data_IF_597414714800
#
_entry.id   IF_597414714800
#
_cell.length_a   1.000
_cell.length_b   1.000
_cell.length_c   1.000
_cell.angle_alpha   90.00
_cell.angle_beta   90.00
_cell.angle_gamma   90.00
#
_symmetry.space_group_name_H-M   'P 1'
#
loop_
_entity.id
_entity.type
_entity.pdbx_description
1 polymer ?
#
# COMPACT_ATOMS: atom_id res chain seq x y z
N UNK A 1 -9.51 21.19 -29.00
CA UNK A 1 -9.04 20.69 -30.23
C UNK A 1 -8.36 19.51 -29.99
N UNK A 2 -9.39 18.54 -29.72
CA UNK A 2 -8.65 17.05 -30.29
C UNK A 2 -10.02 15.93 -30.64
N UNK A 3 -10.33 16.55 -31.67
CA UNK A 3 -11.35 16.05 -32.71
C UNK A 3 -10.89 14.47 -33.00
N UNK A 4 -9.49 13.81 -32.90
CA UNK A 4 -8.91 13.12 -34.26
C UNK A 4 -8.71 12.01 -33.11
N UNK A 5 -9.47 10.77 -33.15
CA UNK A 5 -9.11 9.61 -32.01
C UNK A 5 -7.33 9.31 -32.17
N UNK A 6 -6.66 8.88 -31.49
CA UNK A 6 -4.98 9.00 -31.25
C UNK A 6 -4.63 7.88 -32.05
N UNK A 7 -3.46 7.74 -32.79
CA UNK A 7 -3.02 6.77 -33.63
C UNK A 7 -2.43 5.59 -32.83
N UNK A 8 -3.21 4.48 -33.75
CA UNK A 8 -2.07 3.15 -33.10
C UNK A 8 -0.30 3.46 -32.71
N UNK A 9 0.13 3.99 -33.38
CA UNK A 9 1.53 4.33 -33.10
C UNK A 9 1.74 4.69 -31.54
N UNK A 10 0.90 5.87 -31.38
CA UNK A 10 0.89 6.59 -30.63
C UNK A 10 0.44 6.09 -28.84
N UNK A 11 -0.49 5.89 -29.52
CA UNK A 11 -1.31 4.52 -28.46
C UNK A 11 -0.35 3.41 -27.86
N UNK A 12 0.51 2.98 -28.40
CA UNK A 12 1.81 1.54 -28.56
C UNK A 12 2.97 2.19 -27.93
N UNK A 13 3.35 3.49 -28.18
CA UNK A 13 4.51 4.14 -27.68
C UNK A 13 3.78 4.91 -26.01
N UNK A 14 2.83 5.53 -26.22
CA UNK A 14 2.71 5.55 -24.64
C UNK A 14 2.26 4.54 -23.54
N UNK A 15 1.56 3.10 -24.01
CA UNK A 15 2.05 1.99 -23.38
C UNK A 15 2.77 1.26 -22.87
N UNK A 16 3.73 1.27 -23.92
CA UNK A 16 5.11 0.94 -23.56
C UNK A 16 6.16 1.69 -22.49
N UNK A 17 5.74 2.31 -21.94
CA UNK A 17 6.53 2.97 -20.77
C UNK A 17 7.45 2.35 -19.74
N UNK A 18 6.15 0.83 -19.26
CA UNK A 18 6.53 0.46 -17.99
C UNK A 18 7.68 -0.43 -18.68
N UNK A 19 8.15 -0.61 -19.79
CA UNK A 19 9.26 -1.65 -20.09
C UNK A 19 10.93 -1.11 -20.43
N UNK A 20 10.54 0.68 -20.57
CA UNK A 20 11.75 0.92 -20.62
C UNK A 20 12.54 1.17 -19.67
N UNK A 21 12.39 0.71 -18.97
CA UNK A 21 13.62 0.62 -17.76
C UNK A 21 13.29 -0.88 -16.45
N UNK A 22 11.96 -1.80 -16.82
CA UNK A 22 12.45 -3.04 -16.02
C UNK A 22 11.80 -3.67 -16.93
N UNK A 23 12.15 -4.76 -18.25
CA UNK A 23 11.41 -5.62 -18.65
C UNK A 23 10.63 -7.02 -18.20
N UNK A 24 9.58 -7.37 -18.06
CA UNK A 24 9.22 -8.75 -17.46
C UNK A 24 10.40 -9.82 -17.94
N UNK A 25 10.11 -10.82 -17.34
CA UNK A 25 10.61 -12.02 -17.83
C UNK A 25 9.17 -12.77 -17.97
N UNK A 26 8.08 -12.63 -17.56
CA UNK A 26 6.70 -12.70 -18.35
C UNK A 26 5.88 -11.88 -17.37
N UNK A 27 4.75 -11.31 -18.40
CA UNK A 27 3.60 -10.45 -18.26
C UNK A 27 2.47 -11.35 -18.18
N UNK A 28 1.44 -11.32 -17.15
CA UNK A 28 -0.26 -11.29 -17.36
C UNK A 28 -0.67 -10.15 -17.23
N UNK A 29 -1.71 -10.24 -18.11
CA UNK A 29 -2.65 -9.02 -18.07
C UNK A 29 -4.10 -9.72 -17.29
N UNK A 30 -4.52 -9.14 -16.59
CA UNK A 30 -6.32 -9.34 -15.63
C UNK A 30 -7.04 -8.93 -16.20
N UNK A 31 -7.79 -9.86 -17.05
CA UNK A 31 -9.00 -9.62 -18.41
C UNK A 31 -9.98 -10.03 -17.59
N UNK A 32 -11.02 -9.06 -18.11
CA UNK A 32 -12.48 -9.10 -17.53
C UNK A 32 -13.76 -9.38 -18.19
N UNK A 33 -13.04 -9.34 -19.86
CA UNK A 33 -13.87 -9.53 -21.00
C UNK A 33 -14.27 -8.02 -21.24
N UNK A 34 -14.37 -7.18 -20.79
CA UNK A 34 -15.08 -5.57 -20.70
C UNK A 34 -13.76 -4.63 -21.70
N UNK A 35 -14.13 -3.55 -22.42
CA UNK A 35 -13.36 -2.96 -23.30
C UNK A 35 -11.92 -2.28 -23.04
N UNK A 36 -11.91 -2.14 -21.72
CA UNK A 36 -10.77 -1.57 -21.33
C UNK A 36 -9.72 -2.50 -21.11
N UNK A 37 -10.16 -3.88 -20.69
CA UNK A 37 -9.30 -5.37 -20.36
C UNK A 37 -8.86 -5.59 -21.17
N UNK A 38 -9.73 -5.90 -22.54
CA UNK A 38 -9.34 -6.39 -23.69
C UNK A 38 -8.59 -5.75 -25.21
N UNK A 39 -8.81 -4.38 -24.82
CA UNK A 39 -7.23 -3.25 -24.95
C UNK A 39 -6.43 -3.44 -24.94
N UNK A 40 -6.44 -3.80 -22.74
CA UNK A 40 -5.15 -3.71 -22.24
C UNK A 40 -4.69 -5.06 -22.66
N UNK A 41 -5.01 -6.27 -23.04
CA UNK A 41 -4.46 -7.24 -23.56
C UNK A 41 -4.14 -7.42 -25.11
N UNK A 42 -4.62 -6.72 -25.99
CA UNK A 42 -4.51 -6.67 -26.95
C UNK A 42 -3.06 -5.84 -27.29
N UNK A 43 -2.90 -4.71 -26.44
CA UNK A 43 -1.91 -3.87 -27.00
C UNK A 43 -0.67 -4.98 -26.20
N UNK A 44 -0.91 -5.18 -24.73
CA UNK A 44 0.12 -6.22 -23.87
C UNK A 44 0.67 -7.57 -24.84
N UNK A 45 0.21 -8.21 -25.74
CA UNK A 45 0.42 -9.34 -26.90
C UNK A 45 1.23 -8.27 -27.75
N UNK A 46 0.72 -7.18 -28.09
CA UNK A 46 1.99 -6.35 -29.18
C UNK A 46 3.17 -5.65 -28.74
N UNK A 47 3.01 -5.68 -27.26
CA UNK A 47 4.17 -5.06 -26.81
C UNK A 47 5.07 -6.65 -26.30
N UNK A 48 4.67 -7.97 -26.10
CA UNK A 48 5.11 -8.83 -25.48
C UNK A 48 6.20 -9.46 -26.78
N UNK A 49 4.72 -9.38 -28.28
CA UNK A 49 6.14 -9.42 -29.41
C UNK A 49 7.11 -8.83 -30.12
N UNK A 50 6.87 -7.53 -29.91
CA UNK A 50 7.85 -6.67 -30.55
C UNK A 50 8.95 -6.48 -29.24
N UNK A 51 8.99 -6.75 -27.97
CA UNK A 51 9.91 -6.73 -26.71
C UNK A 51 10.52 -8.05 -26.60
N UNK A 52 9.82 -9.22 -27.29
CA UNK A 52 10.20 -10.64 -26.78
C UNK A 52 10.03 -11.14 -25.30
N UNK A 53 9.07 -11.17 -24.93
CA UNK A 53 8.28 -11.38 -23.51
C UNK A 53 7.52 -12.26 -24.02
N UNK A 54 6.91 -12.90 -23.22
CA UNK A 54 5.83 -13.80 -22.94
C UNK A 54 4.47 -13.26 -22.47
N UNK A 55 3.27 -13.29 -22.84
CA UNK A 55 2.26 -12.86 -22.18
C UNK A 55 1.41 -13.69 -22.34
N UNK A 56 0.68 -13.90 -21.05
CA UNK A 56 -0.71 -14.87 -20.28
C UNK A 56 -1.68 -13.83 -19.92
N UNK A 57 -2.87 -14.39 -20.31
CA UNK A 57 -4.24 -13.62 -19.76
C UNK A 57 -4.77 -14.36 -18.45
N UNK A 58 -5.15 -13.88 -17.40
CA UNK A 58 -6.16 -14.02 -16.56
C UNK A 58 -7.35 -13.67 -16.11
N UNK A 59 -8.26 -14.38 -15.51
CA UNK A 59 -9.17 -13.85 -16.00
C UNK A 59 -9.89 -13.90 -13.70
N UNK A 60 -10.09 -13.37 -13.18
CA UNK A 60 -11.07 -13.71 -11.63
C UNK A 60 -12.51 -14.27 -12.04
N UNK A 61 -13.00 -15.10 -11.67
CA UNK A 61 -14.01 -15.61 -11.54
C UNK A 61 -14.98 -15.70 -10.14
N UNK A 62 -15.46 -14.47 -10.02
CA UNK A 62 -16.02 -14.17 -8.78
C UNK A 62 -17.40 -14.82 -8.48
N UNK A 63 -17.85 -15.87 -9.31
CA UNK A 63 -19.21 -16.80 -9.15
C UNK A 63 -20.59 -15.92 -8.60
N UNK A 64 -20.50 -14.59 -9.30
CA UNK A 64 -21.64 -13.51 -8.91
C UNK A 64 -22.73 -13.42 -9.82
N UNK A 65 -22.30 -13.73 -11.31
CA UNK A 65 -23.38 -13.21 -12.05
C UNK A 65 -23.30 -14.31 -13.03
N UNK A 66 -24.07 -14.63 -14.05
CA UNK A 66 -24.78 -15.81 -14.34
C UNK A 66 -23.71 -15.40 -15.83
N UNK A 67 -23.57 -14.24 -16.62
CA UNK A 67 -23.07 -13.52 -17.61
C UNK A 67 -21.30 -13.68 -17.22
N UNK A 68 -20.90 -13.72 -16.00
CA UNK A 68 -19.55 -13.66 -15.48
C UNK A 68 -18.91 -15.16 -17.21
N UNK A 69 -20.50 -16.48 -17.17
CA UNK A 69 -19.59 -17.09 -18.00
C UNK A 69 -19.35 -16.77 -19.94
N UNK A 70 -20.11 -16.07 -20.08
CA UNK A 70 -20.27 -15.26 -21.52
C UNK A 70 -18.66 -14.64 -21.46
N UNK A 71 -18.49 -13.57 -20.48
CA UNK A 71 -17.84 -12.73 -20.27
C UNK A 71 -16.03 -13.56 -20.60
N UNK A 72 -16.10 -14.72 -19.88
CA UNK A 72 -15.19 -15.50 -19.71
C UNK A 72 -14.95 -16.66 -21.13
N UNK A 73 -15.61 -16.84 -21.57
CA UNK A 73 -15.73 -17.60 -22.91
C UNK A 73 -15.26 -16.94 -23.95
N UNK A 74 -16.03 -15.32 -24.26
CA UNK A 74 -15.10 -14.49 -25.24
C UNK A 74 -13.82 -14.49 -24.87
N UNK A 75 -13.33 -14.18 -23.72
CA UNK A 75 -11.78 -13.59 -23.40
C UNK A 75 -11.02 -15.26 -23.92
N UNK A 76 -11.31 -16.67 -23.32
CA UNK A 76 -10.64 -17.91 -24.10
C UNK A 76 -10.58 -18.20 -25.42
N UNK A 77 -12.11 -17.74 -26.25
CA UNK A 77 -12.23 -17.16 -27.75
C UNK A 77 -11.31 -16.88 -28.34
N UNK A 78 -10.65 -15.19 -27.93
CA UNK A 78 -9.85 -14.34 -28.31
C UNK A 78 -8.31 -14.93 -28.09
N UNK A 79 -8.25 -15.34 -26.56
CA UNK A 79 -6.51 -15.76 -26.66
C UNK A 79 -6.36 -17.28 -27.06
N UNK A 80 -7.25 -18.17 -27.46
CA UNK A 80 -7.11 -19.35 -28.38
C UNK A 80 -6.96 -19.11 -29.20
N UNK A 81 -7.54 -18.38 -30.33
CA UNK A 81 -7.04 -17.85 -31.89
C UNK A 81 -6.40 -16.67 -31.90
N UNK A 82 -5.53 -16.00 -31.00
CA UNK A 82 -3.77 -15.75 -30.63
C UNK A 82 -2.95 -16.81 -29.80
N UNK A 83 -3.08 -17.69 -29.76
CA UNK A 83 -2.62 -18.35 -29.18
C UNK A 83 -1.78 -18.11 -28.00
N UNK A 84 -2.32 -17.47 -26.87
CA UNK A 84 -2.45 -17.25 -25.58
C UNK A 84 -2.47 -17.64 -24.57
N UNK A 85 -2.10 -18.15 -23.30
CA UNK A 85 -2.28 -18.82 -22.92
C UNK A 85 -3.35 -17.98 -21.46
N UNK A 86 -4.46 -18.52 -21.43
CA UNK A 86 -5.73 -18.03 -20.30
C UNK A 86 -6.12 -19.15 -19.33
N UNK A 87 -5.82 -18.45 -18.12
CA UNK A 87 -6.19 -19.18 -17.00
C UNK A 87 -7.71 -18.11 -16.52
N UNK A 88 -8.21 -19.27 -15.71
CA UNK A 88 -9.62 -18.96 -14.80
C UNK A 88 -9.32 -19.23 -13.26
N UNK A 89 -9.01 -18.29 -12.39
CA UNK A 89 -9.03 -17.94 -11.31
C UNK A 89 -10.25 -17.95 -10.10
N UNK A 90 -10.90 -18.61 -9.33
CA UNK A 90 -12.48 -18.96 -8.64
C UNK A 90 -11.87 -18.60 -7.44
N UNK A 91 -12.65 -16.97 -6.92
CA UNK A 91 -12.91 -16.55 -5.92
C UNK A 91 -14.37 -17.10 -5.15
N UNK A 92 -13.84 -18.03 -3.84
CA UNK A 92 -15.00 -18.50 -3.02
C UNK A 92 -15.23 -17.71 -1.96
N UNK A 93 -16.37 -17.21 -1.62
CA UNK A 93 -16.75 -16.12 -0.97
C UNK A 93 -17.45 -16.69 0.18
N UNK A 94 -16.78 -16.45 0.93
CA UNK A 94 -17.61 -16.86 2.64
C UNK A 94 -18.43 -16.08 3.10
N UNK A 95 -19.28 -15.26 2.36
CA UNK A 95 -20.30 -14.96 3.27
C UNK A 95 -20.34 -13.69 4.30
N UNK A 96 -19.28 -12.88 4.31
CA UNK A 96 -18.81 -11.68 5.57
C UNK A 96 -18.39 -10.69 4.90
N UNK A 97 -18.64 -9.68 5.41
CA UNK A 97 -18.39 -8.30 5.56
C UNK A 97 -18.60 -7.46 3.82
N UNK A 98 -17.69 -6.38 3.79
CA UNK A 98 -18.35 -5.77 2.47
C UNK A 98 -17.89 -6.23 0.80
N UNK A 99 -18.63 -7.00 0.60
CA UNK A 99 -18.92 -7.83 -0.62
C UNK A 99 -17.75 -6.92 -1.85
N UNK A 100 -18.04 -5.69 -2.31
CA UNK A 100 -17.07 -5.23 -3.01
C UNK A 100 -15.65 -4.98 -2.33
N UNK A 101 -15.28 -4.38 -1.47
CA UNK A 101 -13.71 -4.31 -0.92
C UNK A 101 -13.54 -5.87 -0.78
N UNK A 102 -13.90 -6.63 -0.47
CA UNK A 102 -13.75 -8.06 -0.10
C UNK A 102 -12.92 -8.62 -1.67
N UNK A 103 -14.06 -8.73 -2.75
CA UNK A 103 -13.81 -9.01 -3.95
C UNK A 103 -12.38 -8.49 -4.88
N UNK A 104 -12.24 -7.42 -4.43
CA UNK A 104 -11.36 -6.14 -4.71
C UNK A 104 -9.46 -6.62 -3.97
N UNK A 105 -10.04 -7.12 -2.92
CA UNK A 105 -8.84 -7.43 -2.35
C UNK A 105 -8.26 -9.03 -2.45
N UNK A 106 -9.49 -9.70 -2.50
CA UNK A 106 -9.36 -11.42 -2.90
C UNK A 106 -8.62 -11.36 -4.63
N UNK A 107 -9.06 -10.41 -5.16
CA UNK A 107 -8.68 -10.64 -7.03
C UNK A 107 -7.54 -9.77 -7.05
N UNK A 108 -6.47 -9.22 -6.05
CA UNK A 108 -5.41 -9.12 -5.73
C UNK A 108 -4.51 -10.11 -5.62
N UNK A 109 -4.89 -10.87 -4.38
CA UNK A 109 -4.38 -11.95 -4.23
C UNK A 109 -4.21 -13.00 -4.91
N UNK A 110 -5.53 -13.90 -5.19
CA UNK A 110 -5.66 -14.58 -6.54
C UNK A 110 -4.86 -14.60 -7.36
N UNK A 111 -4.75 -13.45 -8.11
CA UNK A 111 -4.01 -13.18 -9.23
C UNK A 111 -2.39 -13.16 -8.81
N UNK A 112 -2.15 -12.49 -7.69
CA UNK A 112 -1.06 -12.95 -7.38
C UNK A 112 0.02 -14.14 -6.99
N UNK A 113 -0.90 -15.07 -6.23
CA UNK A 113 -0.94 -16.64 -5.77
C UNK A 113 -1.15 -17.23 -7.52
N UNK A 114 -1.45 -17.15 -8.29
CA UNK A 114 -1.54 -17.33 -9.69
C UNK A 114 -0.38 -16.91 -10.04
N UNK A 115 0.07 -15.93 -10.33
CA UNK A 115 1.75 -15.50 -10.91
C UNK A 115 2.40 -16.04 -10.49
N UNK A 116 3.24 -15.92 -9.33
CA UNK A 116 3.44 -16.59 -8.36
C UNK A 116 3.96 -18.11 -9.05
N UNK A 117 3.22 -19.19 -9.00
CA UNK A 117 2.92 -20.67 -9.11
C UNK A 117 3.39 -20.59 -10.81
N UNK A 118 3.04 -19.44 -11.68
CA UNK A 118 3.35 -19.73 -13.39
C UNK A 118 4.65 -19.02 -13.64
N UNK A 119 5.62 -18.30 -12.39
CA UNK A 119 6.61 -17.50 -13.06
C UNK A 119 6.25 -16.35 -13.50
N UNK A 120 4.97 -15.59 -13.46
CA UNK A 120 4.54 -14.32 -13.75
C UNK A 120 4.98 -13.64 -12.95
N UNK A 121 6.01 -12.17 -13.25
CA UNK A 121 6.59 -11.29 -12.52
C UNK A 121 6.41 -9.89 -12.66
N UNK A 122 5.21 -9.73 -13.73
CA UNK A 122 4.43 -8.26 -14.09
C UNK A 122 2.87 -8.60 -14.29
N UNK A 123 2.33 -8.10 -13.96
CA UNK A 123 0.80 -7.79 -14.24
C UNK A 123 0.28 -6.69 -14.86
N UNK A 124 -0.38 -6.71 -15.96
CA UNK A 124 -1.14 -5.67 -16.38
C UNK A 124 -2.56 -5.16 -16.31
N UNK A 125 -3.18 -4.25 -15.75
CA UNK A 125 -4.73 -4.10 -15.56
C UNK A 125 -4.78 -3.06 -16.45
N UNK A 126 -6.23 -3.15 -17.60
CA UNK A 126 -6.47 -2.49 -18.06
C UNK A 126 -7.39 -0.77 -17.48
N UNK A 127 -7.22 0.08 -16.34
CA UNK A 127 -7.25 1.43 -15.67
C UNK A 127 -7.01 2.53 -16.73
N UNK A 128 -8.33 3.14 -17.31
CA UNK A 128 -8.20 4.33 -17.45
C UNK A 128 -8.07 5.43 -17.31
N UNK A 129 -8.20 6.84 -18.00
CA UNK A 129 -8.00 8.20 -17.67
C UNK A 129 -9.14 8.39 -17.02
N UNK A 130 -10.66 7.80 -17.30
CA UNK A 130 -11.81 7.54 -16.84
C UNK A 130 -11.55 7.17 -15.28
N UNK A 131 -11.32 6.22 -15.19
CA UNK A 131 -11.01 5.89 -13.65
C UNK A 131 -10.21 6.43 -12.70
N UNK A 132 -9.28 7.16 -13.33
CA UNK A 132 -8.37 8.39 -12.70
C UNK A 132 -9.39 9.27 -12.08
N UNK A 133 -10.14 9.85 -12.93
CA UNK A 133 -11.34 10.97 -12.74
C UNK A 133 -12.37 10.46 -11.76
N UNK A 134 -13.38 9.21 -11.66
CA UNK A 134 -13.84 8.98 -10.86
C UNK A 134 -12.82 8.79 -9.90
N UNK A 135 -12.05 7.94 -9.67
CA UNK A 135 -11.86 7.40 -8.24
C UNK A 135 -10.94 8.89 -7.86
N UNK A 136 -10.27 10.16 -8.48
CA UNK A 136 -10.67 11.39 -7.97
C UNK A 136 -11.48 11.61 -7.29
N UNK A 137 -12.63 11.86 -8.04
CA UNK A 137 -13.92 12.13 -7.16
C UNK A 137 -14.68 11.72 -5.87
N UNK A 138 -14.38 10.29 -5.68
CA UNK A 138 -14.47 9.74 -4.81
C UNK A 138 -13.90 9.96 -3.58
N UNK A 139 -12.86 10.23 -3.80
CA UNK A 139 -11.49 10.61 -3.15
C UNK A 139 -11.93 11.95 -2.23
N UNK A 140 -12.35 12.62 -3.08
CA UNK A 140 -12.32 14.37 -3.19
C UNK A 140 -13.69 14.30 -2.24
N UNK A 141 -14.49 13.02 -2.76
CA UNK A 141 -16.03 12.89 -1.71
C UNK A 141 -15.54 13.01 0.02
N UNK A 142 -14.22 12.30 -0.18
CA UNK A 142 -13.98 11.95 1.51
C UNK A 142 -12.91 12.98 1.69
N UNK A 143 -12.87 14.07 1.40
CA UNK A 143 -12.21 14.82 1.79
C UNK A 143 -10.86 14.50 2.02
N UNK A 144 -10.01 13.81 1.13
CA UNK A 144 -8.73 13.21 1.14
C UNK A 144 -7.72 14.36 0.40
N UNK A 145 -6.69 14.18 1.15
CA UNK A 145 -5.47 15.09 0.65
C UNK A 145 -4.24 15.06 -0.16
N UNK A 146 -3.50 15.38 -0.35
CA UNK A 146 -2.53 15.44 -1.87
C UNK A 146 -2.38 13.77 -2.32
N UNK A 147 -2.25 13.16 -0.93
CA UNK A 147 -1.98 11.59 -1.03
C UNK A 147 -3.13 11.17 -1.95
N UNK A 148 -4.49 11.34 -0.96
CA UNK A 148 -5.70 10.61 -1.49
C UNK A 148 -5.90 10.68 -3.08
N UNK A 149 -5.79 12.48 -3.78
CA UNK A 149 -5.88 12.94 -4.92
C UNK A 149 -5.02 12.69 -5.88
N UNK A 150 -3.81 12.10 -5.84
CA UNK A 150 -2.64 11.99 -6.37
C UNK A 150 -3.14 10.62 -7.42
N UNK A 151 -4.47 10.71 -7.85
CA UNK A 151 -4.66 9.10 -8.34
C UNK A 151 -4.49 8.16 -8.01
N UNK A 152 -4.33 7.47 -9.43
CA UNK A 152 -3.67 5.39 -9.11
C UNK A 152 -2.16 5.70 -9.65
N UNK A 153 -1.28 5.22 -8.96
CA UNK A 153 -0.10 4.84 -9.39
C UNK A 153 0.00 4.31 -10.84
N UNK A 154 0.86 4.43 -11.62
CA UNK A 154 1.19 3.98 -12.70
C UNK A 154 1.82 2.48 -12.52
N UNK A 155 2.77 2.27 -12.00
CA UNK A 155 3.29 0.73 -11.01
C UNK A 155 3.28 0.66 -9.66
N UNK A 156 3.33 -0.35 -9.34
CA UNK A 156 3.24 -0.56 -7.58
C UNK A 156 3.34 -1.87 -7.18
N UNK A 157 4.18 -2.59 -6.29
CA UNK A 157 4.07 -3.81 -5.58
C UNK A 157 3.33 -3.92 -5.32
N UNK A 158 2.64 -5.46 -5.01
CA UNK A 158 2.04 -6.13 -4.10
C UNK A 158 1.65 -7.71 -3.88
N UNK A 159 2.27 -8.34 -2.74
CA UNK A 159 2.35 -9.62 -2.83
C UNK A 159 3.62 -10.19 -3.34
N UNK A 160 4.27 -9.79 -3.44
CA UNK A 160 5.62 -10.03 -4.04
C UNK A 160 5.67 -9.33 -5.91
N UNK A 161 4.69 -9.27 -6.75
CA UNK A 161 4.03 -9.41 -7.92
C UNK A 161 4.14 -7.78 -8.39
N UNK A 162 4.88 -7.63 -9.52
CA UNK A 162 4.49 -5.93 -9.86
C UNK A 162 3.46 -5.87 -10.90
N UNK A 163 2.70 -4.45 -10.77
CA UNK A 163 1.56 -4.11 -11.36
C UNK A 163 2.20 -3.30 -12.09
N UNK A 164 0.86 -2.88 -12.98
CA UNK A 164 1.13 -1.80 -14.02
C UNK A 164 -0.06 -1.25 -14.47
N UNK A 165 -0.12 -0.24 -14.77
CA UNK A 165 -1.53 0.25 -15.31
C UNK A 165 -0.98 0.87 -16.83
N UNK A 166 -0.60 1.00 -17.54
CA UNK A 166 -0.05 1.17 -18.98
C UNK A 166 -1.10 2.22 -19.68
N UNK A 167 -2.41 2.41 -19.63
CA UNK A 167 -3.53 2.82 -20.16
C UNK A 167 -3.73 3.97 -19.68
N UNK A 168 -3.57 4.57 -18.46
CA UNK A 168 -3.80 5.96 -17.47
C UNK A 168 -3.89 7.26 -18.25
N UNK A 169 -3.70 7.19 -19.35
CA UNK A 169 -3.12 8.53 -20.14
C UNK A 169 -4.06 8.70 -21.30
N UNK A 170 -5.03 7.78 -21.97
CA UNK A 170 -6.08 8.01 -22.24
C UNK A 170 -7.52 7.51 -21.91
N UNK A 171 -8.20 8.49 -22.58
CA UNK A 171 -9.94 7.70 -22.15
C UNK A 171 -10.27 6.77 -23.09
N UNK A 172 -11.60 6.04 -22.11
CA UNK A 172 -12.08 5.04 -22.59
C UNK A 172 -12.63 5.29 -23.79
N UNK A 173 -13.27 6.40 -24.27
CA UNK A 173 -13.69 6.46 -25.85
C UNK A 173 -12.64 5.76 -26.82
N UNK A 174 -11.08 6.54 -26.69
CA UNK A 174 -9.87 6.12 -27.29
C UNK A 174 -9.85 4.97 -27.68
N UNK A 175 -9.99 4.13 -26.67
CA UNK A 175 -9.56 2.43 -26.27
C UNK A 175 -10.78 1.35 -26.80
N UNK A 176 -11.73 2.45 -27.14
CA UNK A 176 -12.76 1.79 -27.57
C UNK A 176 -13.09 1.99 -29.20
N UNK A 177 -12.47 2.90 -29.63
CA UNK A 177 -12.19 3.15 -30.93
C UNK A 177 -10.94 2.50 -31.45
N UNK A 178 -9.99 1.81 -30.68
CA UNK A 178 -8.76 1.02 -30.53
C UNK A 178 -9.08 0.02 -30.91
N UNK A 179 -10.36 -0.78 -30.14
CA UNK A 179 -10.59 -2.00 -30.41
C UNK A 179 -11.21 -2.24 -31.34
N UNK A 180 -12.07 -1.63 -31.72
CA UNK A 180 -13.00 -1.31 -33.37
C UNK A 180 -12.14 -1.05 -34.42
N UNK A 181 -11.26 -0.12 -34.38
CA UNK A 181 -10.20 -0.69 -35.75
C UNK A 181 -9.44 -2.10 -35.92
N UNK A 182 -9.35 -2.61 -34.95
CA UNK A 182 -8.45 -4.18 -35.09
C UNK A 182 -9.35 -5.12 -34.67
N UNK A 183 -11.04 -4.85 -34.91
CA UNK A 183 -11.67 -5.94 -34.68
C UNK A 183 -11.40 -6.88 -33.44
N UNK A 184 -11.41 -6.57 -31.96
CA UNK A 184 -11.13 -6.87 -31.06
C UNK A 184 -12.50 -7.43 -30.96
N UNK A 185 -12.96 -7.81 -30.06
CA UNK A 185 -14.33 -8.28 -29.51
C UNK A 185 -14.28 -8.10 -27.97
N UNK A 186 -15.39 -7.51 -27.86
CA UNK A 186 -15.84 -7.21 -25.66
C UNK A 186 -17.32 -6.99 -25.34
N UNK A 187 -17.36 -7.78 -24.29
CA UNK A 187 -18.44 -7.85 -23.61
C UNK A 187 -18.93 -6.13 -22.44
N UNK A 188 -20.19 -5.85 -23.24
CA UNK A 188 -20.28 -4.60 -22.20
C UNK A 188 -21.36 -5.06 -21.04
N UNK A 189 -21.19 -4.72 -19.83
CA UNK A 189 -21.42 -4.60 -18.26
C UNK A 189 -22.45 -4.22 -18.52
N UNK A 190 -23.65 -4.98 -18.47
CA UNK A 190 -24.60 -4.14 -18.12
C UNK A 190 -24.84 -3.84 -16.80
N UNK A 191 -24.08 -3.79 -15.71
CA UNK A 191 -24.05 -3.45 -14.22
C UNK A 191 -23.20 -2.20 -14.51
N UNK A 192 -22.77 -1.80 -15.34
CA UNK A 192 -22.32 0.03 -15.72
C UNK A 192 -23.38 1.15 -15.29
N UNK A 193 -24.82 0.44 -15.33
CA UNK A 193 -25.59 1.17 -15.49
C UNK A 193 -26.12 1.33 -13.96
N UNK A 194 -26.09 0.54 -12.91
CA UNK A 194 -26.40 0.74 -11.39
C UNK A 194 -26.09 1.87 -11.06
N UNK A 195 -26.92 2.83 -10.35
CA UNK A 195 -26.37 3.91 -9.67
C UNK A 195 -25.94 3.30 -8.05
N UNK A 196 -26.63 2.02 -7.40
CA UNK A 196 -26.12 1.45 -6.50
C UNK A 196 -24.53 1.25 -6.27
N UNK A 197 -23.64 1.56 -7.26
CA UNK A 197 -22.45 1.45 -7.34
C UNK A 197 -21.53 2.86 -7.57
N UNK A 198 -20.67 3.09 -6.48
CA UNK A 198 -19.99 4.23 -6.28
C UNK A 198 -19.82 4.91 -7.39
N UNK A 199 -18.85 4.16 -8.17
CA UNK A 199 -18.29 4.38 -9.83
C UNK A 199 -19.39 4.77 -10.69
N UNK A 200 -20.46 4.24 -9.97
CA UNK A 200 -21.73 4.76 -11.58
C UNK A 200 -22.14 6.36 -11.19
N UNK A 201 -22.48 6.30 -9.84
CA UNK A 201 -22.62 7.89 -9.68
C UNK A 201 -21.44 8.71 -9.94
N UNK A 202 -20.22 8.62 -9.61
CA UNK A 202 -19.15 9.59 -9.72
C UNK A 202 -19.05 9.58 -11.46
N UNK A 203 -19.28 8.63 -12.52
CA UNK A 203 -19.80 9.17 -13.56
C UNK A 203 -20.98 10.04 -13.85
N UNK A 204 -21.70 9.84 -13.42
CA UNK A 204 -22.76 10.74 -13.26
C UNK A 204 -22.94 12.12 -12.66
N UNK A 205 -21.96 12.53 -11.61
CA UNK A 205 -21.36 13.65 -11.15
C UNK A 205 -20.33 14.31 -12.26
N UNK A 206 -19.62 13.23 -12.87
CA UNK A 206 -18.44 13.98 -13.87
C UNK A 206 -18.87 14.48 -15.00
N UNK A 207 -20.52 13.70 -15.59
CA UNK A 207 -21.38 14.34 -16.73
C UNK A 207 -21.92 15.55 -16.61
N UNK A 208 -22.20 15.63 -14.87
CA UNK A 208 -22.89 17.03 -14.32
C UNK A 208 -21.83 18.15 -14.80
N UNK A 209 -20.79 17.82 -14.24
CA UNK A 209 -19.38 18.74 -14.19
C UNK A 209 -19.19 19.22 -16.02
N UNK A 210 -18.92 18.73 -16.76
CA UNK A 210 -18.73 18.96 -18.13
C UNK A 210 -19.52 20.59 -18.67
N UNK A 211 -20.51 21.38 -18.37
CA UNK A 211 -20.93 22.48 -18.58
C UNK A 211 -19.94 23.67 -17.85
N UNK A 212 -19.24 22.99 -16.92
CA UNK A 212 -17.76 23.65 -16.19
C UNK A 212 -16.48 23.48 -16.51
N UNK A 213 -16.79 22.89 -17.81
CA UNK A 213 -15.14 22.68 -18.66
C UNK A 213 -14.51 21.69 -17.50
N UNK A 214 -15.09 20.66 -16.77
CA UNK A 214 -14.75 19.86 -16.26
C UNK A 214 -15.04 18.62 -16.57
N UNK A 215 -13.99 17.69 -17.23
CA UNK A 215 -13.97 16.35 -17.61
C UNK A 215 -13.20 15.43 -17.11
N UNK A 216 -12.98 14.28 -17.85
CA UNK A 216 -12.14 13.81 -16.84
C UNK A 216 -10.58 13.70 -17.34
N UNK A 217 -10.29 14.64 -18.57
CA UNK A 217 -8.84 15.29 -18.59
C UNK A 217 -8.45 15.95 -17.28
N UNK A 218 -9.26 17.07 -17.08
CA UNK A 218 -9.24 17.92 -16.21
C UNK A 218 -9.18 17.54 -14.56
N UNK A 219 -9.71 16.63 -14.53
CA UNK A 219 -9.49 15.52 -12.89
C UNK A 219 -8.02 14.89 -13.19
N UNK A 220 -7.94 14.35 -14.39
CA UNK A 220 -6.60 13.57 -14.69
C UNK A 220 -5.28 14.36 -14.38
N UNK A 221 -5.32 15.39 -15.05
CA UNK A 221 -4.52 16.61 -14.91
C UNK A 221 -4.06 16.69 -13.64
N UNK A 222 -5.50 17.55 -13.02
CA UNK A 222 -5.10 17.66 -11.60
C UNK A 222 -4.57 16.56 -10.64
N UNK A 223 -5.14 15.46 -10.66
CA UNK A 223 -4.42 13.90 -9.98
C UNK A 223 -3.25 14.05 -10.35
N UNK A 224 -2.86 14.38 -11.74
CA UNK A 224 -1.46 14.62 -12.04
C UNK A 224 -0.47 15.54 -11.38
N UNK A 225 -1.22 16.70 -11.32
CA UNK A 225 -0.19 17.69 -10.06
C UNK A 225 -0.43 17.36 -8.60
N UNK A 226 -0.90 16.60 -8.34
CA UNK A 226 -1.02 16.22 -6.78
C UNK A 226 -0.25 15.06 -6.55
N UNK A 227 0.30 14.34 -8.12
CA UNK A 227 0.84 13.04 -7.68
C UNK A 227 2.38 13.33 -7.20
N UNK A 228 2.69 14.97 -8.59
CA UNK A 228 3.98 15.73 -8.18
C UNK A 228 4.70 16.40 -7.07
N UNK A 229 3.49 17.26 -6.34
CA UNK A 229 3.28 17.53 -4.99
C UNK A 229 3.48 16.85 -3.94
N UNK A 230 2.92 15.12 -4.16
CA UNK A 230 3.14 14.23 -3.09
C UNK A 230 4.78 13.94 -3.47
N UNK A 231 5.24 13.82 -4.59
CA UNK A 231 6.51 12.92 -5.21
C UNK A 231 7.62 14.29 -4.21
N UNK A 232 6.92 15.32 -4.69
CA UNK A 232 8.25 16.47 -3.61
C UNK A 232 8.33 16.47 -2.15
N UNK A 233 6.95 16.25 -1.45
CA UNK A 233 6.65 16.39 0.00
C UNK A 233 7.04 14.76 0.05
N UNK A 234 7.29 13.54 -0.06
CA UNK A 234 7.84 12.49 -0.04
C UNK A 234 9.56 12.66 0.03
N UNK A 235 9.98 13.47 -0.94
CA UNK A 235 11.55 13.59 -1.10
C UNK A 235 12.08 14.37 0.29
N UNK A 236 11.45 15.51 0.86
CA UNK A 236 11.26 16.45 1.79
C UNK A 236 11.31 15.46 3.31
N UNK A 237 10.14 14.15 3.28
CA UNK A 237 9.50 13.42 4.31
C UNK A 237 11.48 12.68 4.48
N UNK A 238 11.62 11.99 3.16
CA UNK A 238 13.01 10.68 3.61
C UNK A 238 14.19 11.94 3.96
N UNK A 239 14.39 13.42 3.18
CA UNK A 239 15.14 13.52 3.86
C UNK A 239 15.30 14.20 5.41
N UNK A 240 14.24 14.52 5.60
CA UNK A 240 13.95 14.62 7.23
C UNK A 240 13.99 13.62 7.92
N UNK A 241 13.42 12.28 7.53
CA UNK A 241 14.21 11.14 8.06
C UNK A 241 15.19 11.11 8.64
N UNK A 242 16.12 11.04 7.29
CA UNK A 242 17.42 10.44 7.18
C UNK A 242 18.52 11.59 8.28
N UNK A 243 18.19 12.23 8.21
CA UNK A 243 18.64 13.56 9.05
C UNK A 243 18.62 13.61 10.44
N UNK A 244 17.40 13.43 10.86
CA UNK A 244 16.79 13.61 12.07
C UNK A 244 16.15 12.89 12.98
N UNK A 245 15.63 11.76 12.31
CA UNK A 245 15.10 10.61 12.97
C UNK A 245 15.73 9.73 13.46
N UNK A 246 15.69 9.14 14.87
CA UNK A 246 16.44 8.43 15.59
C UNK A 246 15.99 6.90 15.46
N UNK A 247 16.02 5.70 15.56
CA UNK A 247 15.90 4.48 15.93
C UNK A 247 16.47 3.80 17.15
N UNK A 248 15.53 3.68 18.07
CA UNK A 248 15.79 3.46 19.22
C UNK A 248 15.76 2.41 19.68
N UNK A 249 16.39 0.98 19.35
CA UNK A 249 15.71 -0.31 20.39
C UNK A 249 14.19 -0.36 19.58
N UNK A 250 14.07 -0.65 18.27
CA UNK A 250 12.65 -0.40 18.38
C UNK A 250 11.61 0.52 18.48
N UNK A 251 11.52 1.62 18.84
CA UNK A 251 11.09 2.97 19.56
C UNK A 251 11.93 3.71 18.14
N UNK A 252 10.89 4.59 17.72
CA UNK A 252 10.97 5.90 16.69
C UNK A 252 11.56 7.42 17.76
N UNK A 253 12.43 8.38 17.67
CA UNK A 253 12.45 9.40 18.18
C UNK A 253 12.24 10.66 17.08
N UNK A 254 11.58 11.46 17.05
CA UNK A 254 11.27 12.52 16.08
C UNK A 254 11.41 13.84 16.73
N UNK A 255 11.86 14.65 16.23
CA UNK A 255 12.40 16.03 16.70
C UNK A 255 10.74 17.23 16.19
N UNK A 256 10.52 18.13 17.22
CA UNK A 256 9.89 18.74 16.53
C UNK A 256 10.42 20.26 15.64
N UNK A 257 11.17 20.48 16.43
CA UNK A 257 12.40 21.49 15.51
C UNK A 257 12.98 20.89 14.31
N UNK A 258 13.67 21.47 13.67
CA UNK A 258 14.87 21.35 12.78
C UNK A 258 16.06 21.82 13.83
N UNK A 259 17.15 21.01 14.29
CA UNK A 259 17.72 20.47 15.18
C UNK A 259 19.02 21.87 14.76
N UNK A 260 19.06 21.99 13.51
CA UNK A 260 20.52 22.68 12.95
C UNK A 260 20.04 24.47 13.12
N UNK A 261 18.74 24.98 12.83
CA UNK A 261 17.97 26.14 12.64
C UNK A 261 17.30 26.44 13.54
N UNK A 262 16.63 25.82 14.22
CA UNK A 262 15.41 26.15 15.40
C UNK A 262 14.18 26.61 14.85
N UNK A 263 13.95 25.96 13.11
CA UNK A 263 12.98 26.42 12.97
C UNK A 263 12.28 25.26 12.61
N UNK A 264 10.83 25.32 12.67
CA UNK A 264 9.92 23.99 12.90
C UNK A 264 9.90 23.77 11.26
N UNK A 265 9.80 22.63 11.82
CA UNK A 265 9.43 21.26 10.18
C UNK A 265 8.19 21.65 9.75
N UNK A 266 8.18 22.08 8.53
CA UNK A 266 6.62 21.56 8.17
C UNK A 266 6.17 21.02 8.34
N UNK A 267 4.23 21.73 9.00
CA UNK A 267 3.65 20.67 9.91
C UNK A 267 3.29 19.38 9.02
N UNK A 268 2.87 19.76 7.45
CA UNK A 268 2.64 18.29 7.05
C UNK A 268 4.21 17.43 6.54
N UNK A 269 4.85 17.63 6.87
CA UNK A 269 6.26 17.02 7.01
C UNK A 269 5.96 16.10 8.14
N UNK A 270 5.77 16.55 9.21
CA UNK A 270 5.84 16.15 10.99
C UNK A 270 4.46 14.92 10.67
N UNK A 271 3.06 15.78 10.08
CA UNK A 271 2.19 14.86 9.90
C UNK A 271 2.50 13.65 9.36
N UNK A 272 2.97 14.00 8.60
CA UNK A 272 3.71 12.53 7.47
C UNK A 272 3.99 11.45 8.42
N UNK A 273 5.44 12.03 8.62
CA UNK A 273 6.47 11.34 9.71
C UNK A 273 5.64 10.30 10.97
N UNK A 274 4.75 10.95 11.66
CA UNK A 274 4.24 10.63 12.80
C UNK A 274 3.12 9.36 12.31
N UNK A 275 2.04 10.03 11.01
CA UNK A 275 1.51 8.75 10.72
C UNK A 275 2.09 7.84 10.12
N UNK A 276 3.48 7.62 9.06
CA UNK A 276 4.05 6.35 9.17
C UNK A 276 4.68 5.74 10.24
N UNK A 277 5.24 6.57 11.46
CA UNK A 277 5.88 6.26 12.56
C UNK A 277 4.89 5.60 13.03
N UNK A 278 3.46 5.89 13.46
CA UNK A 278 2.55 4.86 13.93
C UNK A 278 2.51 3.58 13.15
N UNK A 279 2.63 3.73 11.88
CA UNK A 279 2.24 2.28 11.17
C UNK A 279 3.75 1.35 11.43
N UNK A 280 4.61 2.14 11.36
CA UNK A 280 5.62 1.53 11.65
C UNK A 280 5.87 0.59 12.90
N UNK A 281 5.77 1.35 14.17
CA UNK A 281 5.71 0.96 15.19
C UNK A 281 4.64 0.32 15.88
N UNK A 282 3.87 0.61 15.20
CA UNK A 282 1.98 0.17 15.56
C UNK A 282 1.46 -1.25 14.72
N UNK A 283 2.23 -1.50 13.40
CA UNK A 283 1.72 -2.79 12.53
C UNK A 283 0.65 -2.62 12.03
N UNK A 284 0.16 -1.47 11.96
CA UNK A 284 -1.20 -1.56 11.14
C UNK A 284 -0.90 -1.32 10.10
N UNK A 285 -1.82 -1.99 8.93
CA UNK A 285 -1.60 -1.79 7.65
C UNK A 285 -2.32 -0.25 7.14
N UNK A 286 -3.28 0.00 7.45
CA UNK A 286 -3.99 1.15 7.87
C UNK A 286 -3.42 2.57 8.63
N UNK A 287 -3.30 3.25 8.07
CA UNK A 287 -3.22 5.06 8.98
C UNK A 287 -4.16 4.87 9.48
N UNK A 288 -4.17 6.21 10.90
CA UNK A 288 -5.17 6.62 11.98
C UNK A 288 -6.36 7.49 10.84
N UNK A 289 -7.38 7.64 11.36
CA UNK A 289 -7.95 8.77 10.75
C UNK A 289 -7.49 10.03 10.89
N UNK A 290 -8.17 11.24 9.99
CA UNK A 290 -7.31 12.63 10.67
C UNK A 290 -7.47 12.75 11.16
N UNK A 291 -9.19 12.56 11.88
CA UNK A 291 -9.56 13.26 13.38
C UNK A 291 -8.40 12.90 14.69
N UNK A 292 -8.36 11.23 14.95
CA UNK A 292 -7.58 10.76 15.83
C UNK A 292 -5.74 11.59 15.39
N UNK A 293 -5.61 11.80 14.66
CA UNK A 293 -4.19 12.61 14.16
C UNK A 293 -4.33 13.83 14.57
N UNK A 294 -5.28 14.55 14.34
CA UNK A 294 -5.52 16.14 14.85
C UNK A 294 -5.71 15.76 16.05
N UNK A 295 -6.31 14.96 16.98
CA UNK A 295 -6.38 14.76 18.44
C UNK A 295 -4.40 14.78 18.60
N UNK A 296 -3.83 13.59 18.33
CA UNK A 296 -2.69 13.77 18.63
C UNK A 296 -1.58 14.50 18.38
N UNK A 297 -1.70 15.63 17.13
CA UNK A 297 -1.09 17.15 17.02
C UNK A 297 -1.57 17.78 18.22
N UNK A 298 -2.64 18.22 18.61
CA UNK A 298 -2.93 18.79 19.45
C UNK A 298 -2.68 18.14 21.19
N UNK A 299 -2.35 17.06 21.14
CA UNK A 299 -1.94 16.78 22.44
C UNK A 299 -0.41 16.67 22.54
N UNK A 300 0.56 16.90 21.76
CA UNK A 300 1.83 17.29 21.71
C UNK A 300 2.16 18.46 21.51
N UNK A 301 1.13 19.56 21.13
CA UNK A 301 1.35 20.72 21.12
C UNK A 301 1.23 21.59 22.56
N UNK A 302 0.72 20.58 23.27
CA UNK A 302 0.36 20.42 25.07
C UNK A 302 1.71 20.44 25.80
N UNK A 303 2.36 19.65 24.67
CA UNK A 303 3.48 18.62 25.42
C UNK A 303 3.27 17.13 26.74
N UNK A 304 1.70 16.79 26.21
CA UNK A 304 0.80 15.89 26.42
C UNK A 304 1.39 14.64 26.13
N UNK A 305 1.91 13.69 26.78
CA UNK A 305 1.48 12.25 26.48
C UNK A 305 0.39 11.63 25.78
N UNK A 306 0.43 11.10 24.95
CA UNK A 306 -0.91 10.87 24.22
C UNK A 306 -0.71 8.88 23.78
N UNK A 307 -1.62 8.29 23.09
CA UNK A 307 -1.62 6.63 22.79
C UNK A 307 -2.41 7.08 21.65
N UNK A 308 -2.02 6.27 20.09
CA UNK A 308 -2.95 5.99 18.94
C UNK A 308 -2.32 5.32 18.74
N UNK A 309 -3.05 4.22 17.69
CA UNK A 309 -2.61 3.13 16.98
C UNK A 309 -2.01 1.99 17.29
N UNK A 310 -1.86 2.16 18.80
CA UNK A 310 -1.17 0.87 19.46
C UNK A 310 0.30 1.74 19.90
N UNK A 311 0.86 2.30 19.38
CA UNK A 311 2.03 3.81 20.01
C UNK A 311 1.39 4.88 20.95
N UNK A 312 2.44 5.05 22.16
CA UNK A 312 2.93 5.63 23.09
C UNK A 312 3.64 6.65 22.82
N UNK A 313 3.06 8.18 22.52
CA UNK A 313 3.90 9.25 22.34
C UNK A 313 3.85 10.18 23.51
N UNK A 314 5.32 10.09 23.83
CA UNK A 314 6.33 10.85 25.00
C UNK A 314 7.29 11.87 24.85
N UNK A 315 7.19 12.67 25.70
CA UNK A 315 8.50 13.47 25.51
C UNK A 315 9.83 13.35 25.90
N UNK A 316 10.78 13.16 24.93
CA UNK A 316 11.71 12.88 25.08
C UNK A 316 13.02 13.95 25.69
N UNK A 317 13.83 13.69 26.70
CA UNK A 317 14.71 14.64 27.21
C UNK A 317 15.30 14.81 26.10
N UNK A 318 15.62 15.28 25.49
CA UNK A 318 16.57 15.56 24.18
C UNK A 318 18.09 16.23 25.21
N UNK A 319 19.72 15.86 24.37
CA UNK A 319 20.65 16.96 24.96
C UNK A 319 20.03 18.26 25.00
N UNK A 320 20.52 19.21 25.54
CA UNK A 320 19.81 20.59 25.46
C UNK A 320 20.24 21.31 24.74
N UNK A 321 21.06 21.41 23.52
CA UNK A 321 21.42 21.51 21.78
C UNK A 321 20.19 21.65 20.95
N UNK A 322 18.97 20.28 21.40
CA UNK A 322 18.11 19.72 19.99
C UNK A 322 17.16 19.79 20.33
N UNK A 323 16.13 20.92 20.34
CA UNK A 323 14.45 21.47 20.94
C UNK A 323 13.89 19.95 21.30
N UNK A 324 12.86 20.28 21.21
CA UNK A 324 11.79 19.51 21.72
C UNK A 324 11.94 17.74 20.94
N UNK A 325 11.51 16.75 21.56
CA UNK A 325 11.93 15.49 21.15
C UNK A 325 10.92 14.40 21.77
N UNK A 326 10.26 14.13 20.45
CA UNK A 326 8.86 12.90 21.03
C UNK A 326 9.47 11.40 20.55
N UNK A 327 9.30 10.69 21.50
CA UNK A 327 9.53 9.25 21.15
C UNK A 327 8.23 8.83 21.13
N UNK A 328 8.46 7.80 20.04
CA UNK A 328 6.80 7.06 19.61
C UNK A 328 7.12 5.61 20.02
N UNK A 329 6.98 4.71 21.11
CA UNK A 329 7.06 3.38 21.34
C UNK A 329 5.76 2.33 21.57
N UNK A 330 6.19 0.99 21.42
CA UNK A 330 4.50 0.52 21.09
C UNK A 330 3.96 0.66 22.65
N UNK A 331 2.87 0.72 22.62
CA UNK A 331 1.59 0.32 23.53
C UNK A 331 2.05 -0.88 24.14
N UNK A 332 2.15 -1.31 25.85
CA UNK A 332 2.25 -1.81 26.22
C UNK A 332 0.56 -2.98 26.01
N UNK A 333 -0.27 -2.40 26.23
CA UNK A 333 -1.66 -2.91 26.32
C UNK A 333 -1.98 -3.18 24.65
N UNK A 334 -1.53 -2.74 24.07
CA UNK A 334 -1.42 -3.52 22.53
C UNK A 334 -0.84 -4.75 22.70
N UNK A 335 0.24 -4.83 23.11
CA UNK A 335 1.21 -6.28 23.08
C UNK A 335 0.93 -7.11 24.09
N UNK A 336 0.47 -6.55 25.32
CA UNK A 336 0.44 -7.32 26.83
C UNK A 336 -0.04 -9.01 26.81
N UNK A 337 -0.98 -9.17 25.31
CA UNK A 337 -1.40 -10.69 25.15
C UNK A 337 -1.31 -11.48 23.69
N UNK A 338 -0.09 -10.82 23.31
CA UNK A 338 0.80 -11.33 22.22
C UNK A 338 1.82 -12.20 22.89
N UNK A 339 1.56 -13.72 22.28
CA UNK A 339 2.30 -14.84 22.46
C UNK A 339 3.18 -15.52 21.11
N UNK A 340 4.32 -15.77 21.24
CA UNK A 340 4.58 -16.74 19.93
C UNK A 340 5.74 -17.42 20.40
N UNK A 341 6.13 -18.36 19.37
CA UNK A 341 7.69 -19.24 19.69
C UNK A 341 8.25 -18.41 19.55
N UNK A 342 9.78 -18.97 19.93
CA UNK A 342 11.08 -17.68 19.80
C UNK A 342 11.84 -18.20 18.73
N UNK A 343 11.30 -18.88 17.63
CA UNK A 343 11.75 -19.01 16.23
C UNK A 343 10.99 -18.31 15.26
N UNK A 344 9.79 -17.71 15.48
CA UNK A 344 9.24 -16.53 14.95
C UNK A 344 9.34 -15.35 15.30
N UNK A 345 8.67 -14.28 14.06
CA UNK A 345 8.82 -12.92 14.67
C UNK A 345 7.64 -12.65 15.19
N UNK A 346 7.97 -11.89 16.69
CA UNK A 346 7.12 -11.43 17.61
C UNK A 346 6.30 -9.93 17.50
N UNK A 347 5.21 -10.05 17.60
CA UNK A 347 4.52 -8.55 17.17
C UNK A 347 4.69 -7.93 15.87
N UNK A 348 5.26 -8.68 15.01
CA UNK A 348 5.62 -8.71 13.40
C UNK A 348 6.89 -7.97 13.42
N UNK A 349 7.54 -7.34 14.22
CA UNK A 349 8.88 -6.52 14.39
C UNK A 349 9.68 -7.27 14.73
N UNK A 350 9.89 -8.13 15.80
CA UNK A 350 10.99 -8.53 16.36
C UNK A 350 11.87 -10.03 16.32
N UNK A 351 12.78 -9.95 15.93
CA UNK A 351 13.28 -11.35 15.69
C UNK A 351 14.10 -11.09 16.61
N UNK A 352 13.72 -12.84 17.67
CA UNK A 352 14.58 -13.22 18.27
C UNK A 352 15.73 -14.28 18.33
N UNK A 353 16.66 -14.40 18.77
CA UNK A 353 17.76 -15.51 18.47
C UNK A 353 18.30 -15.79 20.34
N UNK A 354 18.35 -17.17 19.84
CA UNK A 354 19.08 -17.52 21.20
C UNK A 354 19.13 -19.36 21.19
N UNK A 355 18.83 -19.93 22.07
CA UNK A 355 18.61 -21.33 22.25
C UNK A 355 16.91 -21.99 22.34
N UNK A 356 16.69 -21.51 21.26
CA UNK A 356 15.09 -22.15 21.01
C UNK A 356 14.74 -23.12 21.61
N UNK A 357 13.90 -23.33 22.22
CA UNK A 357 13.21 -24.65 22.93
C UNK A 357 11.33 -24.78 22.94
N UNK A 358 10.78 -26.09 22.48
CA UNK A 358 9.34 -25.92 22.46
C UNK A 358 8.89 -25.89 24.09
N UNK A 359 9.39 -25.59 24.98
CA UNK A 359 8.79 -25.04 25.90
C UNK A 359 9.21 -23.20 26.82
N UNK A 360 9.59 -22.94 25.38
CA UNK A 360 9.90 -21.25 25.72
C UNK A 360 8.98 -20.88 24.39
N UNK A 361 8.20 -19.56 24.80
CA UNK A 361 7.35 -18.30 24.64
C UNK A 361 7.79 -16.97 24.67
N UNK A 362 7.62 -16.33 23.62
CA UNK A 362 8.29 -14.97 23.28
C UNK A 362 6.42 -14.04 24.09
N UNK A 363 6.94 -12.93 25.19
CA UNK A 363 5.72 -12.04 25.05
C UNK A 363 6.22 -10.81 25.75
N UNK A 364 5.95 -9.88 25.89
CA UNK A 364 6.10 -8.41 26.58
C UNK A 364 6.51 -8.50 27.79
N UNK A 365 7.63 -8.01 28.40
CA UNK A 365 8.45 -8.13 29.16
C UNK A 365 7.05 -7.52 30.55
N UNK A 366 6.38 -6.90 30.30
CA UNK A 366 5.04 -6.14 30.82
C UNK A 366 5.86 -6.02 32.92
N UNK A 367 5.15 -6.21 33.68
CA UNK A 367 5.47 -6.19 34.96
C UNK A 367 6.98 -6.39 35.56
N UNK A 368 7.37 -7.95 34.98
CA UNK A 368 8.72 -8.46 35.44
C UNK A 368 9.89 -7.73 34.89
N UNK A 369 9.48 -6.16 34.54
CA UNK A 369 10.51 -5.10 34.41
C UNK A 369 11.34 -4.86 35.25
N UNK A 370 10.79 -5.30 36.81
CA UNK A 370 11.26 -4.63 37.70
C UNK A 370 12.47 -5.57 38.16
N UNK A 371 12.33 -6.78 37.79
CA UNK A 371 13.28 -8.04 37.80
C UNK A 371 14.38 -8.05 36.79
N UNK A 372 15.12 -6.86 36.20
CA UNK A 372 15.63 -6.72 34.97
C UNK A 372 16.52 -5.18 35.28
N UNK A 373 17.74 -5.48 34.53
CA UNK A 373 18.69 -4.36 34.85
C UNK A 373 18.21 -3.06 33.73
N UNK A 374 17.10 -3.18 33.58
CA UNK A 374 16.27 -2.13 32.72
C UNK A 374 16.71 -0.58 32.79
N UNK A 375 17.10 -0.14 33.86
CA UNK A 375 17.77 1.36 34.04
C UNK A 375 19.17 1.88 33.12
N UNK A 376 19.82 0.59 33.37
CA UNK A 376 21.27 0.28 32.80
C UNK A 376 21.11 0.49 31.05
N UNK A 377 20.15 0.53 30.32
CA UNK A 377 19.71 0.36 29.05
C UNK A 377 19.72 1.71 28.57
N UNK A 378 19.40 2.25 29.14
CA UNK A 378 18.79 3.78 29.35
C UNK A 378 17.44 4.18 28.05
N UNK A 379 16.90 2.84 28.46
CA UNK A 379 15.88 2.88 27.73
C UNK A 379 14.87 3.67 28.69
N UNK A 380 13.43 4.72 28.49
CA UNK A 380 12.18 4.35 29.00
C UNK A 380 11.38 2.98 29.48
N UNK A 381 11.28 2.70 30.95
CA UNK A 381 10.37 2.18 31.27
C UNK A 381 8.58 1.72 30.59
N UNK A 382 8.21 2.32 29.88
CA UNK A 382 7.16 1.93 29.27
C UNK A 382 7.94 1.28 27.53
N UNK A 383 8.75 2.17 27.02
CA UNK A 383 9.01 0.86 25.92
C UNK A 383 9.77 -0.39 26.45
N UNK A 384 10.17 -0.30 27.14
CA UNK A 384 11.13 -1.72 28.33
C UNK A 384 9.90 -2.86 28.32
N UNK A 385 8.96 -2.27 29.25
CA UNK A 385 7.72 -3.30 29.86
C UNK A 385 7.10 -3.89 28.55
N UNK A 386 6.98 -2.47 26.91
CA UNK A 386 6.29 -3.57 25.45
C UNK A 386 7.28 -4.33 24.92
N UNK A 387 8.38 -4.35 25.25
CA UNK A 387 9.61 -5.21 24.26
C UNK A 387 9.16 -7.22 24.68
N UNK A 388 9.96 -7.82 24.02
CA UNK A 388 9.99 -9.03 24.00
C UNK A 388 10.74 -9.59 24.76
N UNK A 389 10.28 -10.29 26.18
CA UNK A 389 10.75 -11.19 26.78
C UNK A 389 10.75 -12.44 26.49
N UNK A 390 11.80 -13.12 26.45
CA UNK A 390 11.47 -14.90 26.73
C UNK A 390 11.37 -15.73 28.01
N UNK A 391 9.89 -16.58 28.10
CA UNK A 391 9.71 -17.02 29.01
C UNK A 391 9.68 -18.59 29.35
N UNK A 392 9.43 -19.37 30.27
CA UNK A 392 9.37 -20.74 30.36
C UNK A 392 8.19 -20.72 31.16
N UNK A 393 6.64 -21.40 30.88
CA UNK A 393 5.72 -20.80 31.75
C UNK A 393 6.29 -19.42 32.68
N UNK A 394 5.99 -19.23 33.96
CA UNK A 394 5.60 -18.33 34.34
C UNK A 394 7.40 -17.46 34.67
N UNK A 395 8.06 -18.10 34.40
CA UNK A 395 9.32 -18.02 34.89
C UNK A 395 10.16 -16.98 33.67
N UNK A 396 10.93 -16.03 33.88
CA UNK A 396 11.25 -15.21 33.38
C UNK A 396 13.12 -15.51 32.87
N UNK A 397 12.96 -16.19 31.75
CA UNK A 397 14.03 -16.77 31.30
C UNK A 397 15.46 -15.58 30.81
N UNK A 398 15.12 -14.66 29.74
CA UNK A 398 15.70 -13.90 29.55
C UNK A 398 14.79 -12.05 28.56
N UNK A 399 15.34 -10.72 28.82
CA UNK A 399 14.76 -9.92 28.55
C UNK A 399 16.00 -9.38 27.86
N UNK A 400 16.41 -9.66 26.52
CA UNK A 400 17.23 -8.55 26.39
C UNK A 400 17.52 -7.46 25.95
N UNK A 401 16.08 -6.46 25.43
CA UNK A 401 16.27 -4.94 25.16
C UNK A 401 15.82 -4.32 27.16
N UNK A 402 15.37 -5.38 27.98
CA UNK A 402 16.03 -4.88 29.20
C UNK A 402 17.22 -4.95 29.73
N UNK A 403 17.99 -5.03 29.22
CA UNK A 403 19.68 -5.97 29.65
C UNK A 403 19.69 -7.36 30.16
N UNK A 404 19.01 -7.47 30.47
CA UNK A 404 18.98 -9.24 30.69
C UNK A 404 19.37 -10.52 29.52
N UNK A 405 20.14 -10.59 28.69
CA UNK A 405 20.62 -11.48 27.51
C UNK A 405 20.18 -13.08 28.55
N UNK A 406 21.17 -13.39 28.95
CA UNK A 406 20.97 -14.61 29.36
C UNK A 406 21.43 -15.88 27.78
N UNK A 407 22.01 -15.24 26.85
CA UNK A 407 22.59 -15.74 26.20
C UNK A 407 21.62 -15.75 24.55
N UNK A 408 20.44 -14.57 24.70
CA UNK A 408 19.10 -14.27 23.47
C UNK A 408 19.92 -12.43 23.29
N UNK A 409 19.10 -12.58 22.38
CA UNK A 409 19.43 -11.41 21.47
C UNK A 409 18.02 -10.96 20.61
N UNK A 410 17.99 -9.93 21.04
CA UNK A 410 16.46 -9.06 20.64
C UNK A 410 16.71 -8.04 19.34
N UNK A 411 15.94 -8.38 17.70
CA UNK A 411 16.43 -7.03 17.10
C UNK A 411 14.29 -6.38 16.27
N UNK A 412 14.69 -5.31 16.15
CA UNK A 412 13.07 -4.87 15.53
C UNK A 412 13.83 -4.80 14.39
N UNK A 413 13.70 -5.74 13.63
CA UNK A 413 14.24 -6.24 12.24
C UNK A 413 13.29 -6.72 11.54
N UNK A 414 12.05 -7.32 11.84
CA UNK A 414 10.39 -7.94 11.06
C UNK A 414 10.17 -7.11 10.34
N UNK A 415 10.34 -5.36 9.89
CA UNK A 415 9.80 -4.27 9.16
C UNK A 415 10.82 -3.99 7.82
N UNK A 416 12.12 -3.97 8.36
CA UNK A 416 13.13 -3.16 8.24
C UNK A 416 13.66 -1.92 8.50
N UNK A 417 14.40 -1.05 8.41
CA UNK A 417 14.20 0.22 8.61
C UNK A 417 13.10 1.01 8.86
N UNK A 418 13.01 2.06 9.63
CA UNK A 418 12.21 2.85 9.37
C UNK A 418 12.06 3.49 7.78
N UNK A 419 13.48 3.71 7.10
CA UNK A 419 13.79 4.31 6.26
C UNK A 419 13.64 3.42 5.21
N UNK A 420 13.03 2.28 4.80
CA UNK A 420 12.70 1.13 3.88
C UNK A 420 11.93 1.57 4.27
N UNK A 421 11.02 1.30 5.27
CA UNK A 421 9.66 1.04 5.24
C UNK A 421 8.74 2.15 4.49
N UNK A 422 9.74 3.88 4.80
CA UNK A 422 9.00 4.70 3.80
C UNK A 422 9.15 4.51 2.66
N UNK A 423 10.17 3.85 2.02
CA UNK A 423 10.47 3.69 1.04
C UNK A 423 9.40 2.80 -0.07
N UNK A 424 8.96 1.76 0.50
CA UNK A 424 7.96 0.89 0.34
C UNK A 424 7.25 0.95 0.35
N UNK A 425 6.57 2.21 0.65
CA UNK A 425 4.71 2.54 0.26
C UNK A 425 3.98 3.11 -0.79
#
# INVERSE_FOLDING_TARGET
MRDEAPSDAWLRHITGWPFLHARPSKLAVAVSGGGDSMACLDLMLWHGAERGFPVEAVTVDHGLRAEAADEIALVAGFCAGKGVPHSVVRWDWEGSGNLQAEARAARYGLIAEWARGRGVDCVALGHTRDDVAETFLMRLARRAGVDGLSGMERTFTRDGVRWIRPMLAHGRGDWRAYLTRHGVPWAEDASNADAAFERVRARKVLAALAPLGIDADVLADVAHNMAMARSALDHVLLETEDRYVEEARGDLILPDEHPESGRMIPHEIMFRLRREAIRWVGGAVYAPRSDAMTELDIAIGRGKTHTLGGCVFTRSKGRRSHGARWRIAREYNAVKDVRGPTDAPWDGRWTIEGPHAPDLDVRALGAAVKDTPWRETGMPRASVMASPAVWRGGELIAAPVAGLENGWRASATGRGTFAEFLLSR
#
